data_IF_668901886372
#
_entry.id   IF_668901886372
#
_cell.length_a   1.000
_cell.length_b   1.000
_cell.length_c   1.000
_cell.angle_alpha   90.00
_cell.angle_beta   90.00
_cell.angle_gamma   90.00
#
_symmetry.space_group_name_H-M   'P 1'
#
loop_
_entity.id
_entity.type
_entity.pdbx_description
1 polymer ?
#
# COMPACT_ATOMS: atom_id res chain seq x y z
N UNK A 1 -32.32 -32.42 5.53
CA UNK A 1 -31.68 -31.60 4.59
C UNK A 1 -32.06 -29.98 5.64
N UNK A 2 -31.01 -29.66 5.82
CA UNK A 2 -30.75 -27.85 6.92
C UNK A 2 -30.13 -27.05 5.83
N UNK A 3 -31.22 -26.50 5.17
CA UNK A 3 -30.45 -25.26 4.47
C UNK A 3 -29.44 -24.68 5.20
N UNK A 4 -28.17 -24.36 5.23
CA UNK A 4 -27.21 -23.71 6.22
C UNK A 4 -26.32 -23.04 5.48
N UNK A 5 -25.97 -22.91 4.39
CA UNK A 5 -24.94 -22.36 3.66
C UNK A 5 -25.46 -21.06 2.54
N UNK A 6 -26.58 -20.48 2.71
CA UNK A 6 -26.68 -19.49 1.86
C UNK A 6 -26.24 -18.10 2.45
N UNK A 7 -26.57 -18.02 3.66
CA UNK A 7 -26.47 -16.50 4.11
C UNK A 7 -25.03 -16.69 4.87
N UNK A 8 -24.31 -17.74 5.19
CA UNK A 8 -22.68 -17.86 5.73
C UNK A 8 -22.17 -17.08 4.31
N UNK A 9 -22.50 -17.65 3.40
CA UNK A 9 -21.69 -17.16 2.10
C UNK A 9 -21.87 -15.62 1.87
N UNK A 10 -23.13 -15.53 2.17
CA UNK A 10 -23.25 -13.80 1.81
C UNK A 10 -22.60 -12.86 2.87
N UNK A 11 -22.85 -12.91 3.99
CA UNK A 11 -22.38 -12.94 4.79
C UNK A 11 -20.56 -12.58 4.94
N UNK A 12 -20.17 -13.61 4.15
CA UNK A 12 -18.67 -13.68 4.09
C UNK A 12 -18.06 -12.94 3.01
N UNK A 13 -18.60 -12.81 2.07
CA UNK A 13 -18.75 -11.90 0.34
C UNK A 13 -19.20 -10.66 1.23
N UNK A 14 -20.65 -10.42 1.72
CA UNK A 14 -20.44 -8.57 2.22
C UNK A 14 -19.29 -8.28 3.16
N UNK A 15 -19.04 -9.01 4.26
CA UNK A 15 -17.37 -8.56 5.00
C UNK A 15 -16.23 -8.38 4.11
N UNK A 16 -16.20 -9.42 2.98
CA UNK A 16 -14.84 -8.71 1.93
C UNK A 16 -14.99 -8.19 1.26
N UNK A 17 -16.60 -7.58 0.60
CA UNK A 17 -16.47 -6.52 -0.37
C UNK A 17 -16.07 -5.61 0.80
N UNK A 18 -17.13 -5.44 2.05
CA UNK A 18 -16.75 -3.43 2.77
C UNK A 18 -15.57 -3.75 2.98
N UNK A 19 -14.48 -4.87 3.05
CA UNK A 19 -13.26 -4.24 3.69
C UNK A 19 -12.33 -4.00 2.58
N UNK A 20 -12.60 -4.32 1.20
CA UNK A 20 -12.08 -4.26 0.14
C UNK A 20 -12.45 -2.85 -0.50
N UNK A 21 -13.52 -2.20 0.21
CA UNK A 21 -13.62 -0.91 -0.15
C UNK A 21 -13.43 0.02 0.47
N UNK A 22 -12.89 -0.29 1.66
CA UNK A 22 -12.08 0.94 2.62
C UNK A 22 -10.67 0.20 2.45
N UNK A 23 -10.21 -0.27 1.22
CA UNK A 23 -8.80 -0.27 0.88
C UNK A 23 -8.25 0.61 -0.73
N UNK A 24 -7.17 0.80 -0.75
CA UNK A 24 -6.91 1.86 -1.93
C UNK A 24 -7.43 0.70 -3.26
N UNK A 25 -7.40 -0.58 -2.92
CA UNK A 25 -7.52 -1.60 -4.10
C UNK A 25 -8.88 -1.04 -4.93
N UNK A 26 -9.80 -0.62 -4.22
CA UNK A 26 -11.40 0.10 -4.85
C UNK A 26 -11.39 0.90 -5.57
N UNK A 27 -10.50 1.99 -5.67
CA UNK A 27 -10.35 3.05 -6.72
C UNK A 27 -9.54 2.99 -7.38
N UNK A 28 -8.76 1.63 -7.83
CA UNK A 28 -7.52 1.35 -8.83
C UNK A 28 -8.98 0.75 -9.92
N UNK A 29 -7.84 0.83 -11.51
CA UNK A 29 -8.41 0.50 -12.74
C UNK A 29 -7.57 -0.54 -12.92
N UNK A 30 -7.78 -1.17 -14.41
CA UNK A 30 -6.78 -2.08 -14.81
C UNK A 30 -5.70 -1.64 -15.69
N UNK A 31 -6.03 -0.26 -16.07
CA UNK A 31 -4.98 0.35 -16.99
C UNK A 31 -3.75 1.03 -15.84
N UNK A 32 -4.63 1.52 -14.47
CA UNK A 32 -3.33 2.23 -13.48
C UNK A 32 -2.79 0.86 -13.24
N UNK A 33 -2.85 -0.03 -13.03
CA UNK A 33 -2.57 -1.33 -12.52
C UNK A 33 -1.43 -1.79 -13.94
N UNK A 34 -1.95 -1.96 -15.01
CA UNK A 34 -0.59 -2.02 -16.01
C UNK A 34 0.03 -1.10 -15.79
N UNK A 35 -0.22 0.29 -15.66
CA UNK A 35 1.15 1.11 -15.83
C UNK A 35 1.94 1.18 -14.99
N UNK A 36 1.61 0.73 -13.50
CA UNK A 36 2.06 0.88 -12.11
C UNK A 36 3.29 -0.44 -12.50
N UNK A 37 2.83 -1.78 -12.80
CA UNK A 37 3.40 -2.97 -13.03
C UNK A 37 4.42 -2.16 -14.30
N UNK A 38 4.71 -1.88 -15.41
CA UNK A 38 5.40 -1.17 -16.41
C UNK A 38 6.58 -0.61 -15.45
N UNK A 39 5.83 0.58 -14.71
CA UNK A 39 6.83 1.58 -13.90
C UNK A 39 7.83 0.69 -13.05
N UNK A 40 7.27 0.01 -12.74
CA UNK A 40 8.34 -0.59 -11.65
C UNK A 40 9.25 -2.00 -11.87
N UNK A 41 8.75 -2.10 -13.13
CA UNK A 41 9.44 -3.13 -13.38
C UNK A 41 11.33 -3.32 -13.45
N UNK A 42 11.32 -2.51 -13.26
CA UNK A 42 13.01 -2.07 -13.22
C UNK A 42 13.43 -2.59 -12.21
N UNK A 43 12.78 -2.28 -10.96
CA UNK A 43 12.93 -2.72 -9.32
C UNK A 43 12.72 -4.18 -9.80
N UNK A 44 14.07 -5.09 -8.74
CA UNK A 44 13.77 -6.63 -8.79
C UNK A 44 13.39 -6.61 -7.25
N UNK A 45 11.77 -6.63 -7.43
CA UNK A 45 10.38 -6.69 -6.69
C UNK A 45 9.98 -8.25 -6.99
N UNK A 46 9.99 -8.90 -5.96
CA UNK A 46 8.84 -10.40 -5.85
C UNK A 46 7.46 -10.26 -5.84
N UNK A 47 7.04 -11.53 -6.95
CA UNK A 47 5.03 -11.00 -6.87
C UNK A 47 4.57 -10.84 -5.81
N UNK A 48 4.93 -11.20 -4.56
CA UNK A 48 4.17 -11.10 -3.27
C UNK A 48 4.31 -9.87 -2.54
N UNK A 49 5.31 -8.72 -3.08
CA UNK A 49 6.10 -7.28 -2.61
C UNK A 49 4.78 -6.48 -4.10
N UNK A 50 5.33 -6.80 -4.82
CA UNK A 50 4.27 -6.23 -6.16
C UNK A 50 2.76 -6.10 -5.76
N UNK A 51 2.29 -7.22 -5.23
CA UNK A 51 1.12 -6.67 -4.90
C UNK A 51 0.60 -6.55 -3.23
N UNK A 52 1.32 -6.27 -2.61
CA UNK A 52 1.45 -5.65 -1.40
C UNK A 52 1.32 -4.24 -1.71
N UNK A 53 2.63 -3.97 -2.71
CA UNK A 53 2.31 -2.47 -2.50
C UNK A 53 0.80 -2.20 -3.70
N UNK A 54 0.60 -2.75 -4.47
CA UNK A 54 -0.73 -2.45 -4.57
C UNK A 54 -1.67 -2.28 -3.86
N UNK A 55 -1.77 -3.09 -3.01
CA UNK A 55 -2.82 -3.56 -2.04
C UNK A 55 -3.13 -2.37 -1.06
N UNK A 56 -1.34 -1.95 -0.09
CA UNK A 56 -1.65 -0.86 0.79
C UNK A 56 -0.77 0.15 0.24
N UNK A 57 -0.69 0.84 -0.85
CA UNK A 57 -0.10 1.75 -1.38
C UNK A 57 0.47 2.81 -0.20
N UNK A 58 1.50 2.40 -0.33
CA UNK A 58 3.23 2.88 1.01
C UNK A 58 2.78 4.20 0.21
N UNK A 59 3.17 5.27 1.39
CA UNK A 59 3.22 6.98 1.62
C UNK A 59 4.38 7.34 2.03
N UNK A 60 5.40 6.66 2.95
CA UNK A 60 6.56 6.58 3.67
C UNK A 60 7.79 5.61 3.31
N UNK A 61 8.36 5.52 3.55
CA UNK A 61 9.74 4.92 3.62
C UNK A 61 9.55 3.48 4.54
N UNK A 62 9.02 4.20 5.40
CA UNK A 62 8.98 3.48 6.52
C UNK A 62 7.86 1.97 6.11
N UNK A 63 6.90 2.41 5.55
CA UNK A 63 5.57 1.40 5.07
C UNK A 63 6.53 0.77 3.77
N UNK A 64 7.58 1.17 3.26
CA UNK A 64 7.62 0.51 2.13
C UNK A 64 9.27 -0.49 2.44
N UNK A 65 9.77 -0.21 3.41
CA UNK A 65 10.64 -1.22 4.68
C UNK A 65 9.73 -2.29 4.94
N UNK A 66 8.45 -2.37 6.00
CA UNK A 66 7.58 -2.93 6.20
C UNK A 66 7.01 -4.11 5.05
N UNK A 67 7.06 -3.87 3.80
CA UNK A 67 6.20 -4.27 2.77
C UNK A 67 7.77 -5.21 1.97
N UNK A 68 8.88 -4.83 1.68
CA UNK A 68 10.42 -4.60 0.78
C UNK A 68 11.33 -5.14 1.71
N UNK A 69 11.15 -6.64 2.27
CA UNK A 69 12.10 -7.33 3.06
C UNK A 69 14.05 -6.87 2.50
N UNK A 70 14.56 -6.58 3.51
CA UNK A 70 15.92 -6.14 3.40
C UNK A 70 16.21 -4.92 2.25
N UNK A 71 15.06 -4.38 2.57
CA UNK A 71 15.03 -3.00 1.33
C UNK A 71 16.46 -2.28 1.20
N UNK A 72 17.03 -2.12 2.08
CA UNK A 72 18.91 -1.42 2.25
C UNK A 72 19.70 -2.22 1.65
N UNK A 73 19.38 -3.33 1.30
CA UNK A 73 20.56 -4.01 0.84
C UNK A 73 20.51 -4.74 -0.64
N UNK A 74 19.12 -4.26 -0.91
CA UNK A 74 18.30 -4.66 -2.26
C UNK A 74 18.81 -3.23 -3.31
N UNK A 75 18.36 -2.11 -2.37
CA UNK A 75 17.83 -0.68 -3.16
C UNK A 75 18.42 0.10 -2.45
N UNK A 76 18.74 1.10 -3.50
CA UNK A 76 19.55 2.85 -2.90
C UNK A 76 18.62 3.44 -2.21
N UNK A 77 19.38 4.37 -1.29
CA UNK A 77 18.19 5.01 -1.41
C UNK A 77 17.35 6.01 -2.38
N UNK A 78 17.91 6.74 -2.99
CA UNK A 78 17.32 7.04 -4.41
C UNK A 78 16.66 6.33 -4.85
N UNK A 79 16.60 4.79 -5.40
CA UNK A 79 15.53 3.97 -6.11
C UNK A 79 14.77 3.95 -5.20
N UNK A 80 14.49 3.54 -3.86
CA UNK A 80 13.43 3.51 -2.91
C UNK A 80 12.78 4.73 -2.50
N UNK A 81 13.13 6.28 -2.56
CA UNK A 81 12.76 7.00 -2.97
C UNK A 81 11.74 7.54 -4.30
N UNK A 82 12.59 6.50 -5.55
CA UNK A 82 12.05 6.98 -6.80
C UNK A 82 11.08 6.11 -7.05
N UNK A 83 10.93 5.05 -6.07
CA UNK A 83 9.64 3.80 -6.03
C UNK A 83 8.38 4.15 -5.27
N UNK A 84 8.86 5.17 -4.37
CA UNK A 84 7.28 5.93 -3.59
C UNK A 84 6.86 7.14 -4.37
N UNK A 85 7.62 7.92 -5.20
CA UNK A 85 7.50 8.69 -5.88
C UNK A 85 6.13 8.00 -7.51
N UNK A 86 6.81 6.84 -7.53
CA UNK A 86 5.85 6.39 -8.64
C UNK A 86 4.60 5.49 -8.19
N UNK A 87 4.59 5.44 -7.07
CA UNK A 87 3.68 5.03 -6.41
C UNK A 87 2.48 6.21 -5.85
N UNK A 88 3.11 7.17 -5.41
CA UNK A 88 1.94 8.24 -5.33
C UNK A 88 1.45 8.89 -6.64
N UNK A 89 2.45 9.03 -7.59
CA UNK A 89 2.15 9.54 -9.40
C UNK A 89 0.98 8.76 -9.67
N UNK A 90 1.59 7.14 -9.77
CA UNK A 90 0.49 6.44 -10.34
C UNK A 90 -0.92 5.80 -9.81
N UNK A 91 -0.84 5.79 -8.56
CA UNK A 91 -2.15 5.07 -7.23
C UNK A 91 -2.75 6.27 -7.22
N UNK A 92 -4.35 6.40 -7.03
CA UNK A 92 -4.55 6.89 -7.06
C UNK A 92 -5.34 6.81 -5.49
N UNK A 93 -5.53 8.02 -4.75
CA UNK A 93 -5.78 8.37 -3.36
C UNK A 93 -6.77 7.71 -2.82
N UNK A 94 -7.42 6.98 -1.58
CA UNK A 94 -8.69 6.30 -1.31
C UNK A 94 -9.62 7.28 -1.03
N UNK A 95 -9.05 8.02 -0.30
CA UNK A 95 -9.49 9.46 0.69
C UNK A 95 -8.79 10.38 -0.14
N UNK A 96 -9.59 11.93 -0.26
CA UNK A 96 -9.32 12.92 -0.84
C UNK A 96 -8.19 13.48 0.75
N UNK A 97 -8.14 13.21 1.66
CA UNK A 97 -7.43 13.83 2.73
C UNK A 97 -6.16 13.49 3.16
N UNK A 98 -5.95 11.84 2.75
CA UNK A 98 -4.69 11.27 3.45
C UNK A 98 -3.53 12.19 3.37
N UNK A 99 -3.35 12.85 2.58
CA UNK A 99 -1.61 13.30 2.39
C UNK A 99 -1.07 14.42 3.36
N UNK A 100 -1.77 14.67 4.71
CA UNK A 100 -1.42 15.36 5.43
C UNK A 100 -0.89 15.07 6.78
N UNK A 101 -0.55 13.77 6.66
CA UNK A 101 0.13 13.20 8.29
C UNK A 101 1.89 12.62 7.72
N UNK A 102 2.68 13.64 7.19
CA UNK A 102 4.07 13.60 6.88
C UNK A 102 4.38 14.87 7.82
N UNK A 103 4.27 15.58 8.47
CA UNK A 103 5.07 16.34 9.25
C UNK A 103 5.51 15.77 10.75
N UNK A 104 6.74 14.98 10.49
CA UNK A 104 7.84 14.74 11.87
C UNK A 104 8.08 15.86 12.62
N UNK A 105 7.47 15.57 13.85
CA UNK A 105 8.01 16.79 14.93
C UNK A 105 8.62 15.34 16.11
N UNK A 106 9.65 14.92 15.72
CA UNK A 106 10.80 14.76 16.55
C UNK A 106 11.43 16.43 17.06
N UNK A 107 10.80 16.51 18.25
CA UNK A 107 12.04 16.98 19.37
C UNK A 107 11.97 16.43 20.60
N UNK A 108 12.73 15.73 20.47
CA UNK A 108 13.23 15.18 21.90
C UNK A 108 13.08 16.14 22.82
N UNK A 109 12.90 16.39 24.10
CA UNK A 109 13.26 17.56 25.41
C UNK A 109 13.91 16.18 26.05
N UNK A 110 15.40 16.66 26.20
CA UNK A 110 15.70 15.83 27.17
C UNK A 110 15.68 16.61 28.81
N UNK A 111 16.03 15.50 29.71
CA UNK A 111 16.11 16.54 31.04
C UNK A 111 16.54 17.64 31.21
N UNK A 112 15.90 18.57 31.86
CA UNK A 112 16.80 18.88 33.14
C UNK A 112 15.07 19.82 34.10
N UNK A 113 15.88 19.96 35.78
CA UNK A 113 15.37 20.65 36.59
C UNK A 113 13.68 20.32 37.09
#
# INVERSE_FOLDING_TARGET
>A
MQVLDGNAGLLSNYEVTKHLQDTPCSVQNEQIMKDFMLAISKFKLTKAEKLMLLNQRPTSLVELHLIIEETEERFSEEESNELLQIIDDILPPVHPHDNEDTEDKGQTNEEQN
#
